data_IF_991869226422
#
_entry.id   IF_991869226422
#
_cell.length_a   1.000
_cell.length_b   1.000
_cell.length_c   1.000
_cell.angle_alpha   90.00
_cell.angle_beta   90.00
_cell.angle_gamma   90.00
#
_symmetry.space_group_name_H-M   'P 1'
#
loop_
_entity.id
_entity.type
_entity.pdbx_description
1 polymer ?
#
# COMPACT_ATOMS: atom_id res chain seq x y z
N UNK A 1 -4.68 9.37 -11.84
CA UNK A 1 -4.01 8.83 -10.53
C UNK A 1 -2.79 8.47 -10.12
N UNK A 2 -1.72 9.03 -8.91
CA UNK A 2 -0.80 8.48 -9.09
C UNK A 2 -0.67 6.86 -8.75
N UNK A 3 0.02 5.45 -9.07
CA UNK A 3 0.19 4.64 -9.30
C UNK A 3 0.16 4.21 -7.85
N UNK A 4 1.03 4.87 -6.59
CA UNK A 4 0.73 4.13 -5.77
C UNK A 4 -0.33 4.53 -4.29
N UNK A 5 -1.32 5.50 -5.08
CA UNK A 5 -2.35 5.84 -4.48
C UNK A 5 -3.65 4.75 -4.88
N UNK A 6 -3.42 4.64 -6.18
CA UNK A 6 -4.31 3.49 -6.71
C UNK A 6 -4.06 2.33 -6.04
N UNK A 7 -2.94 1.84 -6.08
CA UNK A 7 -2.44 0.78 -5.05
C UNK A 7 -3.11 0.63 -3.65
N UNK A 8 -2.75 1.69 -3.13
CA UNK A 8 -3.16 1.94 -1.45
C UNK A 8 -4.30 1.72 -1.52
N UNK A 9 -5.65 1.99 -2.75
CA UNK A 9 -7.32 2.06 -2.59
C UNK A 9 -7.42 0.40 -2.90
N UNK A 10 -7.17 0.49 -4.15
CA UNK A 10 -7.32 -1.25 -4.24
C UNK A 10 -6.72 -2.08 -3.18
N UNK A 11 -5.82 -1.79 -2.44
CA UNK A 11 -5.48 -2.92 -1.45
C UNK A 11 -6.30 -2.98 -0.06
N UNK A 12 -6.41 -1.77 0.01
CA UNK A 12 -7.21 -1.61 1.22
C UNK A 12 -8.70 -2.31 1.30
N UNK A 13 -9.22 -1.85 -0.43
CA UNK A 13 -10.70 -2.31 -0.63
C UNK A 13 -10.42 -4.17 -0.71
N UNK A 14 -9.50 -4.70 -1.25
CA UNK A 14 -9.22 -5.92 -1.09
C UNK A 14 -9.53 -6.54 0.09
N UNK A 15 -8.51 -5.92 1.22
CA UNK A 15 -8.21 -6.23 2.40
C UNK A 15 -9.49 -6.37 3.23
N UNK A 16 -10.15 -5.19 3.60
CA UNK A 16 -11.01 -5.18 4.55
C UNK A 16 -12.88 -4.75 3.91
N UNK A 17 -12.90 -4.90 2.69
CA UNK A 17 -14.29 -4.58 1.95
C UNK A 17 -15.02 -3.14 2.40
N UNK A 18 -13.99 -2.33 2.35
CA UNK A 18 -13.94 -0.87 3.04
C UNK A 18 -13.10 0.13 2.68
N UNK A 19 -13.20 1.64 2.70
CA UNK A 19 -12.18 2.71 2.61
C UNK A 19 -11.85 3.19 3.97
N UNK A 20 -12.72 2.43 5.07
CA UNK A 20 -12.88 3.08 6.11
C UNK A 20 -11.30 2.99 7.13
N UNK A 21 -10.44 2.03 6.90
CA UNK A 21 -9.16 2.33 7.38
C UNK A 21 -8.03 3.03 6.37
N UNK A 22 -8.56 3.64 5.41
CA UNK A 22 -7.64 5.39 5.18
C UNK A 22 -7.98 6.42 5.89
N UNK A 23 -9.45 6.36 6.32
CA UNK A 23 -9.38 7.70 7.45
C UNK A 23 -8.76 7.75 8.46
N UNK A 24 -9.07 6.03 9.36
CA UNK A 24 -8.41 6.02 10.38
C UNK A 24 -6.45 6.09 10.27
N UNK A 25 -6.05 6.11 8.99
CA UNK A 25 -4.37 6.16 8.60
C UNK A 25 -4.61 8.15 8.29
N UNK A 26 -5.76 8.76 8.91
CA UNK A 26 -5.36 9.90 8.56
C UNK A 26 -5.75 10.57 7.13
N UNK A 27 -6.13 9.84 6.43
CA UNK A 27 -5.95 10.79 4.93
C UNK A 27 -7.94 11.55 4.79
N UNK A 28 -7.46 12.64 4.09
CA UNK A 28 -8.77 13.45 3.77
C UNK A 28 -9.91 12.98 3.20
N UNK A 29 -10.65 13.03 3.68
CA UNK A 29 -12.33 12.42 3.66
C UNK A 29 -12.42 13.38 1.83
N UNK A 30 -12.54 14.07 1.55
CA UNK A 30 -12.97 14.38 0.26
C UNK A 30 -11.56 14.16 -0.87
N UNK A 31 -10.42 13.79 -0.22
CA UNK A 31 -9.82 13.10 -1.18
C UNK A 31 -9.87 11.47 -1.74
N UNK A 32 -10.14 10.66 -0.56
CA UNK A 32 -10.23 9.92 -0.56
C UNK A 32 -11.81 9.32 -1.55
N UNK A 33 -12.52 10.47 -0.91
CA UNK A 33 -13.79 9.74 -1.96
C UNK A 33 -13.39 10.50 -3.59
N UNK A 34 -12.65 11.30 -3.41
CA UNK A 34 -12.52 11.87 -5.34
C UNK A 34 -11.87 10.65 -6.17
N UNK A 35 -10.96 9.91 -5.04
CA UNK A 35 -10.42 8.92 -5.70
C UNK A 35 -10.77 7.84 -5.95
N UNK A 36 -11.87 7.30 -5.09
CA UNK A 36 -12.86 6.15 -5.05
C UNK A 36 -13.76 6.48 -6.72
N UNK A 37 -14.26 7.59 -6.06
CA UNK A 37 -15.32 7.98 -7.44
C UNK A 37 -14.12 7.72 -8.80
N UNK A 38 -12.69 7.94 -9.06
CA UNK A 38 -12.14 8.13 -10.13
C UNK A 38 -12.29 5.70 -10.40
N UNK A 39 -12.29 5.21 -9.52
CA UNK A 39 -12.20 4.34 -9.70
C UNK A 39 -13.08 3.53 -10.00
N UNK A 40 -13.85 4.10 -9.88
CA UNK A 40 -15.58 3.29 -9.75
C UNK A 40 -16.05 4.25 -11.47
N UNK A 41 -15.49 5.39 -11.46
CA UNK A 41 -15.63 5.60 -13.25
C UNK A 41 -15.19 4.28 -14.36
N UNK A 42 -13.76 4.24 -13.67
CA UNK A 42 -12.57 3.42 -14.18
C UNK A 42 -13.02 2.35 -14.42
N UNK A 43 -14.40 1.60 -13.82
CA UNK A 43 -14.81 0.17 -13.47
C UNK A 43 -14.02 -0.70 -12.95
N UNK A 44 -13.09 -0.47 -11.93
CA UNK A 44 -12.19 -1.15 -11.56
C UNK A 44 -12.54 -1.47 -9.93
N UNK A 45 -13.70 -0.76 -9.39
CA UNK A 45 -14.30 -1.19 -8.18
C UNK A 45 -15.85 -0.91 -8.63
N UNK A 46 -16.43 -2.16 -8.14
CA UNK A 46 -17.99 -2.60 -7.95
C UNK A 46 -18.46 -2.16 -6.53
N UNK A 47 -19.88 -2.26 -6.65
CA UNK A 47 -20.51 -3.04 -5.28
C UNK A 47 -21.14 -4.33 -5.41
N UNK A 48 -21.02 -5.45 -4.47
CA UNK A 48 -21.28 -6.40 -4.49
C UNK A 48 -23.31 -6.50 -4.23
N UNK A 49 -23.94 -7.42 -4.27
CA UNK A 49 -25.37 -7.58 -3.97
C UNK A 49 -25.36 -7.28 -2.28
N UNK A 50 -24.57 -7.06 -1.43
CA UNK A 50 -24.73 -6.41 0.03
C UNK A 50 -24.14 -5.20 0.18
N UNK A 51 -23.89 -4.39 -0.69
CA UNK A 51 -23.63 -2.74 -0.68
C UNK A 51 -22.04 -2.53 -0.27
N UNK A 52 -21.44 -3.76 -0.63
CA UNK A 52 -20.11 -3.99 -0.32
C UNK A 52 -18.85 -3.49 -1.45
N UNK A 53 -17.95 -2.56 -1.14
CA UNK A 53 -17.30 -2.45 -2.12
C UNK A 53 -16.01 -3.56 -2.68
N UNK A 54 -16.23 -4.04 -3.62
CA UNK A 54 -15.47 -4.95 -4.19
C UNK A 54 -14.56 -4.68 -5.48
N UNK A 55 -13.52 -5.56 -5.42
CA UNK A 55 -12.68 -5.14 -6.81
C UNK A 55 -13.28 -6.03 -8.30
N UNK A 56 -13.71 -5.25 -9.06
CA UNK A 56 -13.56 -6.15 -10.15
C UNK A 56 -12.60 -6.77 -10.93
N UNK A 57 -12.64 -7.56 -12.33
CA UNK A 57 -12.00 -8.61 -12.54
C UNK A 57 -10.77 -7.73 -13.46
N UNK A 58 -11.23 -6.33 -14.01
CA UNK A 58 -10.14 -5.35 -14.26
C UNK A 58 -9.47 -4.34 -12.94
N UNK A 59 -9.90 -4.47 -11.92
CA UNK A 59 -9.56 -3.52 -10.62
C UNK A 59 -8.40 -4.92 -10.06
N UNK A 60 -8.49 -6.19 -10.41
CA UNK A 60 -8.06 -7.17 -9.96
C UNK A 60 -6.59 -7.55 -10.51
N UNK A 61 -6.64 -7.55 -11.75
CA UNK A 61 -5.48 -7.55 -12.89
C UNK A 61 -4.64 -6.29 -12.71
N UNK A 62 -5.10 -5.01 -12.62
CA UNK A 62 -4.43 -3.55 -12.43
C UNK A 62 -3.69 -4.20 -11.24
N UNK A 63 -4.45 -3.93 -9.98
CA UNK A 63 -3.48 -4.65 -8.60
C UNK A 63 -2.35 -5.81 -8.82
N UNK A 64 -2.57 -6.57 -9.63
CA UNK A 64 -1.65 -7.75 -9.77
C UNK A 64 -0.62 -7.08 -10.23
N UNK A 65 -0.69 -6.48 -11.32
CA UNK A 65 0.53 -5.82 -12.37
C UNK A 65 1.15 -4.52 -11.35
N UNK A 66 0.52 -3.57 -10.90
CA UNK A 66 1.16 -2.84 -9.97
C UNK A 66 1.90 -3.39 -8.64
N UNK A 67 1.44 -4.80 -8.17
CA UNK A 67 2.40 -5.75 -6.93
C UNK A 67 3.15 -5.93 -7.34
N UNK A 68 3.51 -6.73 -8.26
CA UNK A 68 4.57 -7.69 -9.31
C UNK A 68 5.69 -6.31 -9.75
N UNK A 69 5.32 -5.15 -10.05
CA UNK A 69 6.54 -3.87 -10.02
C UNK A 69 6.98 -3.67 -8.96
N UNK A 70 6.24 -3.30 -7.87
CA UNK A 70 6.47 -3.25 -6.67
C UNK A 70 7.27 -4.17 -5.78
N UNK A 71 7.44 -5.18 -6.12
CA UNK A 71 8.58 -6.47 -5.54
C UNK A 71 9.75 -7.00 -6.24
N UNK A 72 10.01 -5.75 -7.18
CA UNK A 72 11.32 -6.05 -7.82
C UNK A 72 11.94 -4.69 -7.36
N UNK A 73 11.66 -3.93 -6.16
CA UNK A 73 12.29 -3.54 -5.23
C UNK A 73 13.52 -4.22 -4.27
N UNK A 74 14.25 -5.03 -4.61
CA UNK A 74 15.41 -5.39 -4.08
C UNK A 74 16.44 -3.98 -2.87
N UNK A 75 15.72 -4.07 -1.85
CA UNK A 75 16.31 -3.78 -0.40
C UNK A 75 17.92 -3.89 -0.73
N UNK A 76 18.79 -3.73 -0.90
CA UNK A 76 20.38 -3.91 -1.49
C UNK A 76 20.53 -3.96 0.50
N UNK A 77 21.54 -4.63 0.66
CA UNK A 77 21.72 -4.79 2.13
C UNK A 77 22.99 -3.28 2.44
N UNK A 78 22.04 -2.43 3.33
CA UNK A 78 23.22 -1.24 4.25
C UNK A 78 24.39 -1.30 4.20
N UNK A 79 25.57 -1.68 3.87
CA UNK A 79 26.64 -2.53 4.22
C UNK A 79 27.43 -1.20 4.62
N UNK A 80 27.30 -0.21 3.85
CA UNK A 80 27.97 0.85 3.93
C UNK A 80 27.70 1.87 5.49
N UNK A 81 26.42 0.90 6.14
CA UNK A 81 26.33 1.56 7.51
C UNK A 81 26.92 0.58 8.51
N UNK A 82 27.17 -0.58 7.98
CA UNK A 82 27.53 -1.91 8.76
C UNK A 82 28.61 -1.37 9.69
N UNK A 83 28.48 -1.04 11.19
CA UNK A 83 29.64 -0.95 11.78
C UNK A 83 30.49 -1.87 12.27
N UNK A 84 31.58 -1.79 12.55
CA UNK A 84 32.13 -2.82 13.49
C UNK A 84 31.27 -3.04 14.69
N UNK A 85 31.15 -3.84 15.04
CA UNK A 85 31.03 -4.39 16.95
C UNK A 85 32.24 -4.01 17.72
N UNK A 86 31.74 -3.08 19.17
CA UNK A 86 33.44 -2.88 19.71
C UNK A 86 33.18 -4.42 20.45
N UNK A 87 34.45 -4.87 20.34
CA UNK A 87 34.50 -6.17 21.51
C UNK A 87 34.92 -5.46 23.05
N UNK A 88 34.03 -6.50 23.77
CA UNK A 88 33.93 -5.78 25.43
C UNK A 88 35.45 -6.00 25.57
N UNK A 89 35.75 -6.21 25.46
CA UNK A 89 37.43 -6.59 25.80
C UNK A 89 38.57 -5.15 25.82
N UNK A 90 38.00 -4.05 24.63
CA UNK A 90 38.20 -3.25 24.38
C UNK A 90 37.54 -1.98 25.54
N UNK A 91 36.69 -2.32 26.16
CA UNK A 91 36.04 -0.92 27.11
C UNK A 91 37.09 -1.51 28.24
N UNK A 92 37.70 -0.46 28.50
CA UNK A 92 38.70 0.04 29.97
C UNK A 92 37.85 0.81 30.74
N UNK A 93 37.33 0.05 31.45
CA UNK A 93 36.48 0.87 32.97
C UNK A 93 37.52 1.45 33.67
N UNK A 94 37.45 2.39 33.81
CA UNK A 94 39.07 3.02 35.16
C UNK A 94 38.15 2.31 36.66
#
# INVERSE_FOLDING_TARGET
MRESIEFLILDTIKKHSSIMPLFTAGYSYSKVIEWVRQLEKDGKICYDEMEQRTLSESGLARWGIIKKKKNHFTILPLNSYKVKKLDIDEIYLP
#
